data_IF_019654411342
#
_entry.id   IF_019654411342
#
_cell.length_a   1.000
_cell.length_b   1.000
_cell.length_c   1.000
_cell.angle_alpha   90.00
_cell.angle_beta   90.00
_cell.angle_gamma   90.00
#
_symmetry.space_group_name_H-M   'P 1'
#
loop_
_entity.id
_entity.type
_entity.pdbx_description
1 polymer ?
#
# COMPACT_ATOMS: atom_id res chain seq x y z
N UNK A 1 -13.48 25.13 13.15
CA UNK A 1 -12.92 24.83 11.75
C UNK A 1 -13.89 24.51 10.63
N UNK A 2 -13.72 25.03 9.56
CA UNK A 2 -14.76 24.16 8.66
C UNK A 2 -14.81 22.78 8.61
N UNK A 3 -15.62 21.81 8.41
CA UNK A 3 -15.18 20.15 8.00
C UNK A 3 -15.13 20.53 6.89
N UNK A 4 -14.01 19.64 6.21
CA UNK A 4 -13.26 19.24 5.06
C UNK A 4 -14.44 17.98 4.06
N UNK A 5 -14.87 18.56 2.63
CA UNK A 5 -15.61 18.48 2.00
C UNK A 5 -14.79 17.04 1.08
N UNK A 6 -15.38 15.85 1.03
CA UNK A 6 -14.54 14.78 1.27
C UNK A 6 -15.92 13.87 -0.43
N UNK A 7 -15.27 13.32 -1.57
CA UNK A 7 -15.98 12.89 -2.51
C UNK A 7 -14.99 11.30 -2.88
N UNK A 8 -15.83 9.87 -3.46
CA UNK A 8 -15.90 9.15 -3.65
C UNK A 8 -15.05 8.64 -5.00
N UNK A 9 -14.31 8.01 -5.49
CA UNK A 9 -14.04 7.90 -6.91
C UNK A 9 -14.17 6.23 -7.04
N UNK A 10 -14.98 5.04 -7.42
CA UNK A 10 -14.99 4.10 -7.41
C UNK A 10 -15.49 3.56 -6.44
N UNK A 11 -16.76 3.51 -6.21
CA UNK A 11 -17.84 3.03 -4.81
C UNK A 11 -17.62 1.47 -4.50
N UNK A 12 -17.54 0.88 -6.04
CA UNK A 12 -17.82 -0.32 -6.17
C UNK A 12 -19.24 -0.75 -5.30
N UNK A 13 -19.56 -2.30 -4.93
CA UNK A 13 -20.64 -3.26 -4.35
C UNK A 13 -20.07 -3.00 -2.91
N UNK A 14 -20.96 -3.21 -2.14
CA UNK A 14 -21.04 -4.04 -0.55
C UNK A 14 -20.69 -5.27 -0.54
N UNK A 15 -19.94 -5.60 0.53
CA UNK A 15 -19.44 -7.36 0.18
C UNK A 15 -20.65 -7.79 0.82
N UNK A 16 -21.62 -8.94 0.30
CA UNK A 16 -21.91 -9.73 0.59
C UNK A 16 -21.48 -11.46 0.54
N UNK A 17 -20.12 -11.29 0.74
CA UNK A 17 -19.41 -12.32 0.78
C UNK A 17 -18.14 -12.40 1.28
N UNK A 18 -17.97 -13.19 2.21
CA UNK A 18 -16.58 -12.90 2.62
C UNK A 18 -15.36 -13.23 2.07
N UNK A 19 -15.21 -14.49 0.86
CA UNK A 19 -14.16 -14.62 -0.16
C UNK A 19 -13.87 -13.47 -0.70
N UNK A 20 -14.33 -12.62 -1.61
CA UNK A 20 -14.25 -11.60 -2.11
C UNK A 20 -13.38 -10.04 -1.36
N UNK A 21 -12.66 -9.69 -2.50
CA UNK A 21 -11.96 -8.97 -1.72
C UNK A 21 -11.66 -7.91 -3.04
N UNK A 22 -11.62 -6.27 -2.44
CA UNK A 22 -11.52 -5.32 -3.62
C UNK A 22 -12.34 -4.73 -3.92
N UNK A 23 -13.82 -4.95 -3.93
CA UNK A 23 -14.75 -4.78 -4.59
C UNK A 23 -15.46 -3.16 -3.16
N UNK A 24 -15.00 -3.71 -1.81
CA UNK A 24 -15.71 -2.76 -1.11
C UNK A 24 -15.04 -1.73 -0.81
N UNK A 25 -13.59 -1.03 -1.04
CA UNK A 25 -12.88 -0.48 -0.14
C UNK A 25 -13.32 0.86 -0.06
N UNK A 26 -13.91 1.33 -0.83
CA UNK A 26 -14.35 2.68 -0.63
C UNK A 26 -15.56 2.65 0.35
N UNK A 27 -15.90 1.61 1.24
CA UNK A 27 -17.03 1.07 2.14
C UNK A 27 -16.23 1.54 3.80
N UNK A 28 -14.61 0.85 3.63
CA UNK A 28 -13.79 1.28 4.49
C UNK A 28 -12.97 2.29 4.48
N UNK A 29 -12.83 3.13 3.53
CA UNK A 29 -12.81 4.54 3.55
C UNK A 29 -13.92 5.39 3.63
N UNK A 30 -14.84 5.27 3.90
CA UNK A 30 -15.98 5.81 3.91
C UNK A 30 -16.08 5.76 6.01
N UNK A 31 -16.29 4.22 6.37
CA UNK A 31 -16.18 4.66 7.78
C UNK A 31 -15.01 5.27 8.11
N UNK A 32 -13.52 5.75 7.85
CA UNK A 32 -12.47 5.99 8.33
C UNK A 32 -12.98 7.83 8.25
N UNK A 33 -13.54 8.17 7.23
CA UNK A 33 -14.45 9.53 7.37
C UNK A 33 -15.24 9.76 8.55
N UNK A 34 -16.13 9.07 8.70
CA UNK A 34 -17.70 9.32 9.09
C UNK A 34 -16.87 8.90 10.78
N UNK A 35 -15.81 8.42 10.83
CA UNK A 35 -15.62 8.10 12.53
C UNK A 35 -14.96 9.55 12.88
N UNK A 36 -14.83 10.77 12.28
CA UNK A 36 -14.47 12.09 12.45
C UNK A 36 -15.55 13.13 11.91
N UNK A 37 -16.36 13.01 12.52
CA UNK A 37 -17.57 13.87 11.76
C UNK A 37 -16.98 15.46 12.13
N UNK A 38 -16.67 15.85 13.29
CA UNK A 38 -16.58 16.96 13.01
C UNK A 38 -15.29 17.81 12.37
N UNK A 39 -14.69 16.79 11.78
CA UNK A 39 -13.36 17.36 11.09
C UNK A 39 -13.68 16.99 9.51
N UNK A 40 -14.41 16.24 9.09
CA UNK A 40 -14.83 16.03 7.62
C UNK A 40 -16.06 15.68 7.19
N UNK A 41 -16.61 15.39 5.94
CA UNK A 41 -18.04 15.07 5.71
C UNK A 41 -17.96 14.80 4.19
N UNK A 42 -18.75 13.31 3.70
CA UNK A 42 -18.72 12.92 2.75
C UNK A 42 -19.85 13.15 2.08
N UNK A 43 -19.30 14.23 0.82
CA UNK A 43 -21.00 14.91 0.16
C UNK A 43 -20.90 14.60 -1.35
N UNK A 44 -19.98 13.73 -1.89
CA UNK A 44 -20.26 12.99 -3.17
C UNK A 44 -20.02 11.54 -3.63
N UNK A 45 -20.08 11.11 -4.52
CA UNK A 45 -19.83 9.60 -5.03
C UNK A 45 -19.78 9.67 -6.48
N UNK A 46 -19.23 8.81 -6.97
CA UNK A 46 -18.96 8.59 -8.57
C UNK A 46 -19.09 7.16 -8.73
N UNK A 47 -19.14 6.20 -9.51
CA UNK A 47 -19.43 4.95 -9.89
C UNK A 47 -19.70 5.01 -11.27
N UNK A 48 -19.11 4.09 -12.33
CA UNK A 48 -20.01 4.30 -13.62
C UNK A 48 -20.82 3.31 -13.58
N UNK A 49 -21.14 2.28 -12.73
CA UNK A 49 -22.62 1.48 -12.42
C UNK A 49 -23.23 2.39 -11.22
N UNK A 50 -24.62 3.06 -12.03
CA UNK A 50 -25.15 3.87 -10.98
C UNK A 50 -25.74 3.21 -9.63
N UNK A 51 -26.05 2.05 -9.75
CA UNK A 51 -26.79 1.23 -9.15
C UNK A 51 -25.97 1.02 -7.69
N UNK A 52 -24.15 0.72 -7.60
CA UNK A 52 -23.26 1.20 -7.27
C UNK A 52 -23.06 2.16 -6.21
N UNK A 53 -22.90 3.21 -7.23
CA UNK A 53 -22.73 4.84 -6.52
C UNK A 53 -24.11 4.72 -5.65
N UNK A 54 -25.51 4.92 -5.72
CA UNK A 54 -26.60 4.95 -5.62
C UNK A 54 -26.65 4.22 -3.88
N UNK A 55 -26.37 2.60 -4.25
CA UNK A 55 -26.21 1.77 -3.05
C UNK A 55 -24.93 2.76 -1.96
N UNK A 56 -24.05 3.09 -2.49
CA UNK A 56 -22.96 3.86 -1.39
C UNK A 56 -23.64 5.04 -0.92
N UNK A 57 -24.46 5.50 -1.54
CA UNK A 57 -24.75 7.19 -1.08
C UNK A 57 -26.12 6.87 0.07
N UNK A 58 -26.79 5.56 -0.44
CA UNK A 58 -27.63 5.53 1.00
C UNK A 58 -26.83 4.58 1.96
N UNK A 59 -25.72 4.09 2.17
CA UNK A 59 -25.56 3.38 3.06
C UNK A 59 -23.94 4.67 3.72
N UNK A 60 -23.88 5.71 3.17
CA UNK A 60 -23.30 6.73 3.67
C UNK A 60 -23.81 7.72 4.36
N UNK A 61 -25.09 8.20 4.03
CA UNK A 61 -25.67 9.46 4.00
C UNK A 61 -25.53 10.37 3.18
N UNK A 62 -24.68 10.12 1.70
CA UNK A 62 -24.81 11.12 0.71
C UNK A 62 -26.21 11.40 0.30
N UNK A 63 -26.25 12.77 -0.10
CA UNK A 63 -27.43 13.19 -0.89
C UNK A 63 -27.53 12.57 -2.18
N UNK A 64 -28.72 12.49 -2.59
CA UNK A 64 -28.76 12.23 -4.59
C UNK A 64 -28.44 13.17 -4.97
N UNK A 65 -28.39 14.47 -4.71
CA UNK A 65 -27.36 15.15 -6.07
C UNK A 65 -26.26 15.05 -5.98
N UNK A 66 -25.35 14.27 -4.71
CA UNK A 66 -23.55 13.78 -4.52
C UNK A 66 -23.66 12.68 -5.64
N UNK A 67 -24.70 11.99 -6.16
CA UNK A 67 -24.13 10.58 -6.65
C UNK A 67 -24.02 11.39 -8.24
N UNK A 68 -22.94 10.67 -8.86
CA UNK A 68 -22.21 11.11 -9.58
C UNK A 68 -22.12 9.75 -10.99
N UNK A 69 -22.11 9.37 -12.12
CA UNK A 69 -21.45 8.56 -13.16
C UNK A 69 -20.22 8.61 -13.51
N UNK A 70 -19.98 10.18 -13.41
CA UNK A 70 -18.85 10.20 -14.32
C UNK A 70 -18.26 11.41 -12.77
N UNK A 71 -17.15 11.03 -12.73
CA UNK A 71 -16.44 11.84 -11.64
C UNK A 71 -15.60 12.94 -12.01
N UNK A 72 -16.04 13.44 -13.49
CA UNK A 72 -15.72 14.78 -14.01
C UNK A 72 -16.00 15.75 -13.20
N UNK A 73 -17.48 15.13 -13.80
CA UNK A 73 -18.26 16.28 -13.12
C UNK A 73 -18.78 15.95 -11.51
N UNK A 74 -18.12 15.27 -10.98
CA UNK A 74 -18.48 14.96 -9.85
C UNK A 74 -17.46 16.22 -9.08
N UNK A 75 -15.75 16.39 -9.51
CA UNK A 75 -15.08 17.16 -9.41
C UNK A 75 -15.41 18.64 -10.00
N UNK A 76 -16.11 18.56 -10.93
CA UNK A 76 -16.80 20.24 -11.24
C UNK A 76 -17.58 20.91 -10.28
N UNK A 77 -18.35 19.91 -9.79
CA UNK A 77 -19.82 20.08 -8.88
C UNK A 77 -19.55 20.37 -7.76
N UNK A 78 -18.98 19.36 -7.00
CA UNK A 78 -19.35 19.10 -5.69
C UNK A 78 -18.54 19.99 -4.68
N UNK A 79 -17.33 20.38 -5.39
CA UNK A 79 -16.91 21.48 -4.16
C UNK A 79 -15.94 21.02 -3.26
N UNK A 80 -14.98 19.75 -3.62
CA UNK A 80 -14.26 19.02 -2.71
C UNK A 80 -12.75 19.28 -2.62
N UNK A 81 -12.34 19.31 -0.83
CA UNK A 81 -11.35 19.25 -0.58
C UNK A 81 -10.09 18.02 -1.15
N UNK A 82 -11.01 16.44 -0.29
CA UNK A 82 -10.43 15.56 -0.64
C UNK A 82 -10.96 14.49 -1.08
N UNK A 83 -10.33 13.83 -1.80
CA UNK A 83 -11.21 13.13 -2.84
C UNK A 83 -10.25 11.76 -2.51
N UNK A 84 -10.78 10.30 -2.26
CA UNK A 84 -10.67 8.82 -2.25
C UNK A 84 -10.88 8.34 -3.56
N UNK A 85 -9.90 7.52 -4.02
CA UNK A 85 -9.54 6.89 -5.33
C UNK A 85 -9.35 4.99 -4.90
N UNK A 86 -10.53 4.59 -5.25
CA UNK A 86 -10.82 3.26 -4.57
C UNK A 86 -10.78 2.25 -6.15
N UNK A 87 -10.68 2.70 -7.07
CA UNK A 87 -10.71 2.08 -8.54
C UNK A 87 -9.88 0.98 -8.70
N UNK A 88 -9.38 0.49 -9.83
CA UNK A 88 -8.09 -0.16 -10.43
C UNK A 88 -6.84 0.49 -10.51
N UNK A 89 -5.88 -0.33 -10.45
CA UNK A 89 -4.27 0.42 -10.10
C UNK A 89 -4.24 1.14 -11.51
N UNK A 90 -4.55 0.76 -12.84
CA UNK A 90 -4.59 1.43 -14.29
C UNK A 90 -4.95 2.33 -14.14
N UNK A 91 -5.89 3.28 -13.31
CA UNK A 91 -6.99 4.17 -13.40
C UNK A 91 -6.22 4.98 -12.11
N UNK A 92 -5.99 4.35 -11.49
CA UNK A 92 -5.37 5.82 -9.84
C UNK A 92 -4.56 6.77 -10.59
N UNK A 93 -3.35 6.39 -11.72
CA UNK A 93 -3.00 7.92 -11.71
C UNK A 93 -3.56 8.49 -12.52
N UNK A 94 -4.22 8.57 -13.63
CA UNK A 94 -5.02 9.62 -14.16
C UNK A 94 -6.12 10.31 -13.32
N UNK A 95 -6.94 9.48 -12.49
CA UNK A 95 -7.82 10.31 -11.25
C UNK A 95 -7.16 10.87 -10.79
N UNK A 96 -5.79 10.21 -10.17
CA UNK A 96 -5.29 11.40 -8.98
C UNK A 96 -4.72 12.82 -9.51
N UNK A 97 -4.17 12.58 -11.08
CA UNK A 97 -4.16 13.46 -11.73
C UNK A 97 -4.89 14.57 -11.96
N UNK A 98 -6.34 14.12 -12.12
CA UNK A 98 -7.41 15.25 -12.80
C UNK A 98 -7.92 15.39 -11.16
N UNK A 99 -7.69 15.21 -9.98
CA UNK A 99 -8.39 15.45 -9.02
C UNK A 99 -7.53 16.68 -8.81
N UNK A 100 -6.21 16.45 -8.22
CA UNK A 100 -5.09 17.60 -8.94
C UNK A 100 -5.04 18.69 -9.70
N UNK A 101 -5.65 18.39 -11.27
CA UNK A 101 -5.96 19.50 -11.99
C UNK A 101 -7.24 20.51 -11.20
N UNK A 102 -8.09 19.42 -10.66
CA UNK A 102 -9.45 20.56 -9.74
C UNK A 102 -9.38 21.24 -8.76
N UNK A 103 -7.66 20.83 -8.39
CA UNK A 103 -7.31 21.69 -7.27
C UNK A 103 -8.03 21.44 -5.87
N UNK A 104 -8.53 20.06 -5.71
CA UNK A 104 -8.46 18.95 -4.62
C UNK A 104 -7.43 19.60 -3.71
N UNK A 105 -7.19 19.48 -2.23
CA UNK A 105 -6.00 19.63 -1.08
C UNK A 105 -5.07 18.13 -0.75
N UNK A 106 -6.07 17.40 -1.31
CA UNK A 106 -5.69 16.00 -0.85
C UNK A 106 -6.32 14.87 -1.28
N UNK A 107 -5.52 13.86 -1.89
CA UNK A 107 -6.02 12.83 -2.58
C UNK A 107 -5.80 11.69 -1.98
N UNK A 108 -6.72 10.44 -1.58
CA UNK A 108 -6.05 9.26 -0.82
C UNK A 108 -6.37 7.69 -1.83
N UNK A 109 -5.51 7.68 -1.83
CA UNK A 109 -5.22 6.07 -3.53
C UNK A 109 -5.81 5.09 -2.85
N UNK A 110 -6.24 3.86 -2.88
CA UNK A 110 -6.15 2.69 -3.30
C UNK A 110 -4.62 2.05 -3.83
N UNK A 111 -4.46 1.00 -2.69
CA UNK A 111 -3.16 0.22 -3.12
C UNK A 111 -3.46 -0.78 -4.38
N UNK A 112 -2.64 -1.38 -5.12
CA UNK A 112 -1.04 -0.67 -5.57
C UNK A 112 -1.09 0.47 -6.60
N UNK A 113 -0.01 1.40 -6.08
CA UNK A 113 0.07 3.22 -6.19
C UNK A 113 -0.19 2.76 -8.04
N UNK A 114 0.39 2.11 -8.47
CA UNK A 114 -0.27 2.03 -10.20
C UNK A 114 0.34 0.54 -11.00
N UNK A 115 -0.13 0.98 -12.63
CA UNK A 115 0.08 -0.41 -13.16
C UNK A 115 1.24 -0.28 -13.57
N UNK A 116 2.04 0.48 -13.66
CA UNK A 116 3.63 0.84 -14.20
C UNK A 116 4.08 1.94 -13.15
N UNK A 117 6.10 1.38 -13.25
CA UNK A 117 7.19 2.42 -12.51
C UNK A 117 6.48 4.11 -12.74
N UNK A 118 6.71 4.06 -14.38
CA UNK A 118 6.02 5.84 -15.13
C UNK A 118 5.04 6.05 -14.58
N UNK A 119 3.89 5.66 -14.17
CA UNK A 119 2.48 6.42 -14.07
C UNK A 119 2.43 6.74 -12.55
N UNK A 120 3.09 5.63 -11.20
CA UNK A 120 3.60 6.08 -10.07
C UNK A 120 3.98 6.98 -9.74
N UNK A 121 5.22 7.01 -10.34
CA UNK A 121 6.49 8.25 -10.06
C UNK A 121 5.80 9.93 -10.85
N UNK A 122 5.04 9.39 -12.31
CA UNK A 122 4.43 10.68 -12.77
C UNK A 122 3.43 11.08 -11.85
N UNK A 123 2.33 10.76 -11.54
CA UNK A 123 1.69 11.12 -10.05
C UNK A 123 1.99 11.88 -9.38
N UNK A 124 2.70 10.89 -8.71
CA UNK A 124 3.44 11.67 -7.47
C UNK A 124 4.15 12.84 -7.76
N UNK A 125 4.91 12.86 -8.81
CA UNK A 125 5.65 14.07 -8.93
C UNK A 125 4.39 15.33 -9.25
N UNK A 126 3.59 15.13 -10.11
CA UNK A 126 2.68 16.23 -10.38
C UNK A 126 1.71 16.86 -9.25
N UNK A 127 1.35 15.25 -8.16
CA UNK A 127 0.93 16.15 -6.78
C UNK A 127 1.32 16.93 -6.21
N UNK A 128 2.81 16.65 -5.92
CA UNK A 128 3.77 17.53 -5.27
C UNK A 128 4.15 18.80 -5.60
N UNK A 129 4.37 18.34 -7.10
CA UNK A 129 4.01 20.16 -7.98
C UNK A 129 2.94 21.06 -7.55
N UNK A 130 1.96 20.34 -7.91
CA UNK A 130 0.49 21.13 -7.10
C UNK A 130 0.52 21.59 -5.88
N UNK A 131 1.17 20.75 -5.10
CA UNK A 131 1.34 21.31 -3.71
C UNK A 131 -0.31 20.29 -3.34
N UNK A 132 -0.46 19.18 -3.72
CA UNK A 132 -1.57 18.31 -3.61
C UNK A 132 -0.91 17.24 -2.55
N UNK A 133 -1.36 16.94 -1.30
CA UNK A 133 -1.12 15.66 -0.38
C UNK A 133 -1.90 14.14 -0.68
N UNK A 134 -1.12 13.61 -1.96
CA UNK A 134 -1.01 12.38 -2.08
C UNK A 134 -0.53 11.29 -1.12
N UNK A 135 -1.80 10.17 -0.77
CA UNK A 135 -1.40 9.53 0.47
C UNK A 135 -2.13 7.84 -0.47
N UNK A 136 -1.57 6.88 -0.13
CA UNK A 136 -1.79 5.71 -0.49
C UNK A 136 -2.74 4.91 1.15
N UNK A 137 -2.90 3.98 0.86
CA UNK A 137 -3.65 3.04 1.66
C UNK A 137 -2.94 1.61 2.23
N UNK A 138 -1.37 1.86 2.59
CA UNK A 138 -1.04 1.07 2.99
C UNK A 138 -1.10 1.19 4.54
N UNK A 139 -2.23 1.44 4.67
CA UNK A 139 -2.90 0.74 6.34
C UNK A 139 -2.43 0.38 7.71
N UNK A 140 -1.79 -0.91 6.99
CA UNK A 140 -1.07 -1.60 7.99
C UNK A 140 0.02 -0.47 9.23
N UNK A 141 0.49 0.21 8.35
CA UNK A 141 1.37 1.08 9.53
C UNK A 141 1.20 1.91 10.58
N UNK A 142 -0.26 1.28 10.93
CA UNK A 142 -1.39 2.11 12.29
C UNK A 142 -1.47 0.78 12.99
N UNK A 143 -0.89 -0.58 12.45
CA UNK A 143 -1.61 -1.56 13.51
C UNK A 143 -0.52 -1.66 14.38
N UNK A 144 -0.78 -1.89 15.62
CA UNK A 144 -0.47 -1.86 16.94
C UNK A 144 0.68 -3.22 16.89
N UNK A 145 0.79 -4.30 16.35
CA UNK A 145 1.75 -5.03 15.92
C UNK A 145 3.25 -4.38 15.30
N UNK A 146 2.56 -3.59 14.77
CA UNK A 146 3.61 -2.97 13.50
C UNK A 146 4.19 -1.96 14.43
N UNK A 147 3.35 -0.93 14.98
CA UNK A 147 4.03 0.33 15.53
C UNK A 147 4.71 -0.28 16.71
N UNK A 148 4.37 -1.44 17.69
CA UNK A 148 5.56 -1.35 18.89
C UNK A 148 6.21 -2.06 18.48
N UNK A 149 6.40 -2.71 17.43
CA UNK A 149 7.76 -3.84 16.84
C UNK A 149 9.00 -2.17 16.28
N UNK A 150 8.69 -1.45 16.17
CA UNK A 150 8.89 -0.01 14.89
C UNK A 150 9.78 0.58 16.70
N UNK A 151 8.51 0.90 18.03
CA UNK A 151 8.95 1.38 18.91
C UNK A 151 10.32 0.45 19.45
N UNK A 152 10.30 -1.06 19.81
CA UNK A 152 11.26 -1.60 19.91
C UNK A 152 12.65 -1.30 19.43
N UNK A 153 12.31 -1.52 17.83
CA UNK A 153 13.54 -0.67 17.31
C UNK A 153 14.06 0.53 17.44
N UNK A 154 13.28 1.60 18.02
CA UNK A 154 13.61 2.78 17.76
C UNK A 154 14.31 3.16 19.76
N UNK A 155 13.60 1.87 20.89
CA UNK A 155 14.38 1.80 22.15
C UNK A 155 15.83 1.26 21.82
N UNK A 156 16.49 0.81 20.77
CA UNK A 156 17.08 -0.42 20.83
C UNK A 156 17.49 -2.10 21.31
N UNK A 157 16.26 -2.36 21.70
CA UNK A 157 16.30 -3.64 22.08
C UNK A 157 16.62 -4.52 21.18
N UNK A 158 17.04 -4.35 20.23
CA UNK A 158 18.31 -5.13 19.09
C UNK A 158 19.26 -4.50 18.40
N UNK A 159 19.83 -3.08 19.16
CA UNK A 159 20.11 -2.47 18.70
C UNK A 159 20.64 -1.98 17.24
N UNK A 160 21.19 -1.97 16.16
CA UNK A 160 20.83 -1.50 14.66
C UNK A 160 20.51 -2.61 14.21
N UNK A 161 19.40 -2.37 13.21
CA UNK A 161 19.00 -3.04 12.43
C UNK A 161 19.98 -3.10 11.24
N UNK A 162 19.89 -4.32 10.53
CA UNK A 162 21.21 -4.72 10.08
C UNK A 162 20.36 -5.64 8.53
N UNK A 163 19.05 -5.89 8.83
CA UNK A 163 18.53 -6.59 7.60
C UNK A 163 16.69 -6.57 7.70
N UNK A 164 15.55 -6.64 7.52
CA UNK A 164 13.98 -7.24 7.71
C UNK A 164 14.19 -7.97 6.40
N UNK A 165 13.76 -9.21 6.79
CA UNK A 165 13.19 -10.07 5.96
C UNK A 165 11.74 -9.80 6.32
N UNK A 166 11.04 -10.50 4.66
CA UNK A 166 9.05 -10.63 4.84
C UNK A 166 8.93 -11.66 3.88
N UNK A 167 8.11 -12.59 4.36
CA UNK A 167 7.77 -14.03 3.74
C UNK A 167 6.20 -14.25 3.74
N UNK A 168 5.52 -14.37 2.78
CA UNK A 168 4.03 -14.50 2.66
C UNK A 168 3.53 -15.11 1.84
N UNK A 169 2.19 -15.74 1.59
CA UNK A 169 1.48 -16.47 -0.13
C UNK A 169 1.10 -14.93 -0.53
N UNK A 170 1.36 -14.82 -1.94
CA UNK A 170 0.61 -14.01 -2.76
C UNK A 170 1.86 -13.80 -3.74
N UNK A 171 1.82 -12.55 -4.47
CA UNK A 171 2.50 -12.01 -5.26
C UNK A 171 3.30 -10.21 -5.08
N UNK A 172 3.85 -10.06 -5.23
CA UNK A 172 4.36 -8.58 -4.50
C UNK A 172 4.05 -7.43 -5.06
N UNK A 173 3.14 -7.56 -6.02
CA UNK A 173 2.52 -6.63 -6.67
C UNK A 173 1.58 -6.00 -5.86
N UNK A 174 0.31 -6.92 -5.56
CA UNK A 174 -1.11 -6.48 -4.74
C UNK A 174 -0.85 -6.96 -3.06
N UNK A 175 -1.13 -7.77 -3.14
CA UNK A 175 -0.26 -8.57 -1.70
C UNK A 175 0.47 -7.44 -1.22
N UNK A 176 1.84 -8.11 -1.79
CA UNK A 176 3.45 -7.57 -1.53
C UNK A 176 3.88 -6.45 -1.58
N UNK A 177 2.67 -5.18 -1.83
CA UNK A 177 2.92 -3.78 -1.81
C UNK A 177 3.09 -3.50 -0.03
N UNK A 178 2.12 -4.06 0.29
CA UNK A 178 2.16 -3.67 1.75
C UNK A 178 2.90 -4.74 2.72
N UNK A 179 3.46 -5.27 2.39
CA UNK A 179 4.93 -6.10 3.13
C UNK A 179 6.56 -5.65 2.97
N UNK A 180 6.49 -4.82 1.49
CA UNK A 180 7.86 -4.08 1.02
C UNK A 180 7.50 -3.08 1.80
N UNK A 181 6.31 -2.13 1.34
CA UNK A 181 6.37 -0.96 2.32
C UNK A 181 6.35 -0.81 4.10
N UNK A 182 5.98 -1.85 4.61
CA UNK A 182 6.67 -2.38 6.25
C UNK A 182 8.12 -2.54 5.91
N UNK A 183 8.77 -3.14 5.13
CA UNK A 183 10.09 -3.25 4.88
C UNK A 183 10.61 -1.76 4.99
N UNK A 184 10.07 -1.02 4.46
CA UNK A 184 10.64 0.73 4.54
C UNK A 184 10.68 0.77 5.49
N UNK A 185 8.95 0.90 6.20
CA UNK A 185 8.89 1.23 7.44
C UNK A 185 9.85 1.01 8.69
N UNK A 186 10.15 0.11 8.55
CA UNK A 186 10.99 -0.45 9.79
C UNK A 186 12.35 0.22 9.34
N UNK A 187 13.03 0.36 8.10
CA UNK A 187 14.55 0.58 7.74
C UNK A 187 14.15 1.97 8.13
N UNK A 188 13.16 2.98 8.04
CA UNK A 188 13.00 4.11 8.46
C UNK A 188 12.87 5.00 7.23
N UNK A 189 12.16 4.35 6.35
CA UNK A 189 11.34 5.26 5.09
C UNK A 189 12.89 5.67 3.84
N UNK A 190 13.87 4.72 3.97
CA UNK A 190 15.21 5.30 3.21
C UNK A 190 14.59 4.45 1.91
N UNK A 191 14.84 5.54 0.53
CA UNK A 191 15.16 4.63 -0.39
C UNK A 191 16.19 3.63 -0.73
N UNK A 192 15.74 3.11 -1.24
CA UNK A 192 16.74 1.57 -1.76
C UNK A 192 17.87 2.34 -2.64
N UNK A 193 19.10 1.62 -2.44
CA UNK A 193 20.25 2.21 -4.07
C UNK A 193 20.19 1.20 -4.85
N UNK A 194 19.48 -0.26 -4.82
CA UNK A 194 19.95 -1.50 -5.84
C UNK A 194 18.76 -2.69 -4.87
N UNK A 195 18.25 -3.32 -6.28
CA UNK A 195 17.61 -4.58 -6.05
C UNK A 195 18.09 -5.56 -6.67
N UNK A 196 18.13 -6.99 -6.44
CA UNK A 196 18.34 -8.06 -7.12
C UNK A 196 17.17 -8.59 -6.84
N UNK A 197 16.75 -9.47 -7.77
CA UNK A 197 15.72 -10.42 -7.55
C UNK A 197 14.68 -11.51 -8.99
N UNK A 198 14.46 -12.31 -8.61
CA UNK A 198 14.06 -13.61 -9.83
C UNK A 198 12.37 -13.97 -9.40
N UNK A 199 11.87 -13.84 -10.12
CA UNK A 199 10.17 -14.18 -10.39
C UNK A 199 10.17 -15.78 -10.90
N UNK A 200 9.26 -16.21 -10.42
CA UNK A 200 8.51 -17.30 -11.31
C UNK A 200 6.98 -17.37 -11.74
N UNK A 201 6.66 -17.54 -12.84
CA UNK A 201 5.29 -17.10 -13.90
C UNK A 201 4.82 -18.29 -14.58
N UNK A 202 4.77 -19.01 -13.78
CA UNK A 202 4.44 -20.64 -14.75
C UNK A 202 2.49 -20.57 -14.66
N UNK A 203 2.12 -20.41 -14.33
CA UNK A 203 0.38 -20.31 -14.39
C UNK A 203 0.02 -18.55 -14.68
N UNK A 204 -0.54 -18.27 -15.37
CA UNK A 204 -1.31 -17.17 -15.54
C UNK A 204 -1.94 -16.72 -14.48
N UNK A 205 -1.69 -15.35 -13.80
CA UNK A 205 -2.42 -15.11 -12.73
C UNK A 205 -2.46 -13.36 -12.99
N UNK A 206 -3.54 -12.89 -13.26
CA UNK A 206 -3.66 -11.21 -13.35
C UNK A 206 -4.78 -10.93 -11.92
N UNK A 207 -4.53 -9.83 -11.49
CA UNK A 207 -5.27 -8.91 -10.13
C UNK A 207 -4.94 -7.39 -11.20
N UNK A 208 -6.37 -7.22 -11.08
CA UNK A 208 -7.14 -6.03 -11.46
C UNK A 208 -6.83 -5.51 -12.93
N UNK A 209 -6.43 -6.69 -13.56
CA UNK A 209 -5.89 -6.55 -15.02
C UNK A 209 -4.22 -6.53 -15.42
N UNK A 210 -3.59 -6.39 -14.07
CA UNK A 210 -1.84 -6.40 -14.67
C UNK A 210 -1.80 -8.24 -13.90
N UNK A 211 -0.83 -8.72 -14.71
CA UNK A 211 -0.27 -9.73 -14.26
C UNK A 211 0.45 -9.53 -12.86
N UNK A 212 0.59 -10.87 -12.49
CA UNK A 212 1.09 -10.89 -10.98
C UNK A 212 1.74 -12.69 -11.46
N UNK A 213 2.89 -12.25 -10.44
CA UNK A 213 3.60 -13.34 -10.69
C UNK A 213 3.62 -14.61 -9.55
N UNK A 214 4.20 -15.79 -10.02
CA UNK A 214 2.84 -16.75 -8.72
C UNK A 214 4.06 -17.14 -7.26
N UNK A 215 5.67 -16.79 -7.64
CA UNK A 215 6.52 -16.66 -6.70
C UNK A 215 7.59 -15.50 -6.93
N UNK A 216 8.16 -15.27 -5.94
CA UNK A 216 9.62 -13.87 -5.98
C UNK A 216 10.54 -14.37 -4.63
N UNK A 217 11.68 -14.51 -5.11
CA UNK A 217 12.69 -14.05 -4.01
C UNK A 217 13.48 -12.85 -4.62
N UNK A 218 13.53 -12.23 -3.83
CA UNK A 218 14.36 -10.42 -3.85
C UNK A 218 14.97 -10.14 -2.55
N UNK A 219 15.77 -9.34 -3.01
CA UNK A 219 17.17 -8.51 -1.63
C UNK A 219 16.96 -7.00 -2.79
N UNK A 220 17.18 -6.17 -1.37
CA UNK A 220 17.78 -4.66 -1.57
C UNK A 220 18.27 -4.46 -0.61
N UNK A 221 18.91 -3.21 -1.15
CA UNK A 221 19.67 -2.76 0.31
C UNK A 221 19.51 -0.76 0.00
N UNK A 222 18.86 -0.53 1.16
CA UNK A 222 18.61 1.00 1.56
C UNK A 222 19.17 1.66 1.86
N UNK A 223 19.47 2.70 1.50
CA UNK A 223 20.72 3.98 1.35
C UNK A 223 21.31 4.30 2.91
N UNK A 224 20.66 3.64 3.89
CA UNK A 224 21.12 3.64 5.39
C UNK A 224 22.00 2.64 5.71
N UNK A 225 21.81 1.42 5.22
CA UNK A 225 22.69 0.38 4.70
C UNK A 225 22.09 -0.92 5.33
N UNK A 226 20.49 -0.95 5.76
CA UNK A 226 19.64 -2.10 5.39
C UNK A 226 19.23 -2.77 4.89
N UNK A 227 19.44 -3.89 4.82
CA UNK A 227 19.18 -4.89 3.74
C UNK A 227 17.68 -4.70 3.73
N UNK A 228 17.19 -5.47 2.61
CA UNK A 228 15.65 -6.06 2.28
C UNK A 228 15.57 -7.75 2.05
N UNK A 229 14.88 -8.26 2.23
CA UNK A 229 14.99 -9.61 1.51
C UNK A 229 13.23 -9.60 1.86
N UNK A 230 12.96 -10.85 0.54
CA UNK A 230 11.37 -10.72 0.45
C UNK A 230 11.33 -12.53 -0.81
N UNK A 231 11.08 -13.03 0.25
CA UNK A 231 10.23 -14.49 -0.12
C UNK A 231 8.73 -14.76 -0.48
N UNK A 232 7.93 -14.82 -1.62
CA UNK A 232 6.39 -15.27 -1.83
C UNK A 232 6.03 -16.55 -2.13
N UNK A 233 5.17 -17.02 -2.06
CA UNK A 233 4.50 -17.97 -2.09
C UNK A 233 5.46 -19.19 -1.77
N UNK A 234 5.92 -19.96 -2.59
CA UNK A 234 6.30 -21.93 -2.10
C UNK A 234 7.48 -21.03 -1.08
N UNK A 235 8.09 -20.26 -1.54
CA UNK A 235 9.46 -19.91 -1.30
C UNK A 235 9.37 -19.05 -0.03
N UNK A 236 8.24 -18.60 1.11
CA UNK A 236 7.70 -17.91 1.95
C UNK A 236 8.18 -18.51 3.11
N UNK A 237 8.47 -19.79 2.93
CA UNK A 237 8.58 -20.49 4.29
C UNK A 237 10.32 -20.26 4.69
N UNK A 238 11.31 -19.71 4.06
CA UNK A 238 12.27 -19.20 3.53
C UNK A 238 12.45 -18.25 4.93
N UNK A 239 11.98 -17.68 5.10
CA UNK A 239 11.10 -16.66 5.64
C UNK A 239 10.78 -17.24 7.10
N UNK A 240 9.58 -17.89 7.05
CA UNK A 240 8.90 -18.17 8.15
C UNK A 240 8.23 -17.48 9.11
N UNK A 241 8.17 -16.22 8.67
CA UNK A 241 7.17 -15.24 9.67
C UNK A 241 6.76 -14.34 8.71
N UNK A 242 6.05 -13.31 9.01
CA UNK A 242 5.50 -11.97 8.16
C UNK A 242 6.20 -10.94 7.66
N UNK A 243 6.86 -10.68 8.56
CA UNK A 243 8.35 -9.82 9.19
C UNK A 243 9.38 -10.10 10.33
N UNK A 244 10.85 -10.29 9.68
CA UNK A 244 11.60 -10.96 11.04
C UNK A 244 12.45 -9.44 10.80
N UNK A 245 13.32 -8.79 11.96
CA UNK A 245 13.89 -7.74 12.10
C UNK A 245 15.51 -8.42 12.29
N UNK A 246 16.27 -7.89 12.21
CA UNK A 246 17.23 -8.21 12.64
C UNK A 246 18.42 -7.16 12.76
N UNK A 247 19.07 -6.93 14.25
CA UNK A 247 19.79 -6.30 14.68
C UNK A 247 21.24 -6.82 15.12
N UNK A 248 21.80 -6.00 15.46
CA UNK A 248 23.30 -5.75 15.67
C UNK A 248 23.04 -7.19 17.00
N UNK A 249 22.31 -6.67 17.98
CA UNK A 249 22.41 -7.40 19.44
C UNK A 249 20.63 -7.61 19.38
N UNK A 250 20.00 -8.56 18.54
CA UNK A 250 18.94 -9.22 18.91
C UNK A 250 17.91 -9.05 17.25
N UNK A 251 16.80 -9.71 17.41
CA UNK A 251 15.96 -10.22 16.75
C UNK A 251 14.35 -9.78 17.36
N UNK A 252 13.27 -9.21 16.54
CA UNK A 252 12.22 -8.89 16.73
C UNK A 252 11.35 -10.00 15.22
N UNK A 253 10.41 -10.50 15.92
CA UNK A 253 9.29 -10.74 14.80
C UNK A 253 8.28 -10.50 14.82
N UNK A 254 7.31 -10.53 13.54
CA UNK A 254 6.23 -9.83 13.72
C UNK A 254 5.50 -11.02 13.10
N UNK A 255 3.95 -11.76 13.62
CA UNK A 255 3.57 -12.07 12.65
C UNK A 255 3.95 -13.67 12.77
N UNK A 256 4.39 -14.37 13.37
CA UNK A 256 4.68 -15.55 13.31
C UNK A 256 3.61 -16.45 13.15
N UNK A 257 3.75 -17.21 12.13
CA UNK A 257 2.73 -18.52 11.75
C UNK A 257 2.82 -19.50 12.80
N UNK A 258 0.93 -18.93 13.20
CA UNK A 258 1.05 -20.52 14.39
C UNK A 258 1.71 -20.00 16.12
N UNK A 259 1.81 -18.92 15.98
CA UNK A 259 2.77 -18.36 16.89
C UNK A 259 2.05 -16.52 17.57
N UNK A 260 2.57 -16.64 18.46
CA UNK A 260 2.66 -14.52 18.76
C UNK A 260 2.53 -13.97 17.41
N UNK A 261 1.60 -12.95 17.58
CA UNK A 261 1.64 -11.68 16.59
C UNK A 261 3.24 -10.92 16.99
N UNK A 262 4.00 -10.83 17.80
CA UNK A 262 5.03 -9.96 18.22
C UNK A 262 5.73 -10.34 18.85
N UNK A 263 7.19 -10.61 19.28
CA UNK A 263 7.95 -11.26 19.65
C UNK A 263 9.65 -11.00 19.56
N UNK A 264 9.97 -10.86 20.72
CA UNK A 264 11.66 -10.15 20.48
C UNK A 264 12.66 -10.88 21.07
N UNK A 265 13.61 -10.88 20.96
CA UNK A 265 14.82 -11.99 21.44
C UNK A 265 16.36 -10.93 21.42
N UNK A 266 16.64 -10.58 22.53
CA UNK A 266 17.76 -9.97 22.86
C UNK A 266 18.97 -10.88 22.61
N UNK A 267 20.28 -10.17 22.07
CA UNK A 267 20.88 -10.96 22.20
C UNK A 267 21.44 -11.68 23.12
N UNK A 268 22.23 -13.25 23.07
CA UNK A 268 22.16 -14.26 24.56
C UNK A 268 20.49 -14.42 25.29
N UNK A 269 19.71 -13.92 24.92
CA UNK A 269 18.47 -14.39 25.95
C UNK A 269 18.79 -16.03 24.97
N UNK A 270 17.78 -17.26 25.48
CA UNK A 270 17.95 -18.40 25.89
C UNK A 270 16.48 -18.04 25.12
N UNK A 271 15.54 -17.64 25.33
CA UNK A 271 14.08 -17.39 25.35
C UNK A 271 13.59 -16.23 24.56
N UNK A 272 12.68 -16.37 23.18
CA UNK A 272 11.95 -15.61 23.01
C UNK A 272 10.68 -14.71 24.27
N UNK A 273 10.69 -12.89 24.33
CA UNK A 273 9.51 -12.52 24.75
C UNK A 273 8.56 -11.99 23.93
N UNK A 274 7.25 -12.67 24.60
CA UNK A 274 6.21 -11.85 23.58
C UNK A 274 5.81 -10.73 24.31
N UNK A 275 5.34 -10.09 23.07
CA UNK A 275 4.81 -8.22 23.29
C UNK A 275 3.39 -8.48 22.94
N UNK A 276 2.58 -7.80 23.97
CA UNK A 276 1.49 -7.80 24.00
C UNK A 276 1.23 -6.63 22.86
N UNK A 277 0.12 -7.11 21.60
CA UNK A 277 -0.82 -6.41 20.98
C UNK A 277 -1.71 -5.72 21.31
N UNK A 278 -2.31 -5.85 22.54
CA UNK A 278 -3.37 -4.40 22.88
C UNK A 278 -4.69 -5.84 22.23
N UNK A 279 -4.80 -7.02 21.94
CA UNK A 279 -5.68 -7.70 20.70
C UNK A 279 -5.63 -7.52 19.83
N UNK A 280 -5.06 -6.20 19.02
CA UNK A 280 -5.14 -6.04 17.46
C UNK A 280 -4.37 -7.35 16.61
N UNK A 281 -4.59 -7.63 15.75
CA UNK A 281 -4.07 -8.43 14.51
C UNK A 281 -3.28 -7.76 13.41
N UNK A 282 -2.75 -8.50 12.96
CA UNK A 282 -1.99 -8.18 11.33
C UNK A 282 -2.97 -7.32 10.35
N UNK A 283 -4.28 -7.67 10.82
CA UNK A 283 -5.25 -6.54 9.82
C UNK A 283 -6.27 -6.87 11.02
N UNK A 284 -7.30 -5.48 11.01
CA UNK A 284 -8.36 -5.37 11.83
C UNK A 284 -9.02 -4.20 11.70
N UNK A 285 -10.04 -3.94 11.95
CA UNK A 285 -10.68 -2.34 11.91
C UNK A 285 -9.94 -1.54 13.17
N UNK A 286 -10.33 -0.35 12.85
CA UNK A 286 -9.46 0.98 13.06
C UNK A 286 -8.41 1.29 12.81
N UNK A 287 -8.00 0.58 11.52
CA UNK A 287 -6.65 0.35 10.63
C UNK A 287 -6.63 1.82 9.79
N UNK A 288 -8.27 1.44 9.11
CA UNK A 288 -8.38 2.55 8.06
C UNK A 288 -8.74 4.43 9.19
N UNK A 289 -9.25 4.48 9.88
CA UNK A 289 -10.06 5.22 11.29
C UNK A 289 -8.71 5.88 11.30
N UNK A 290 -7.69 5.45 11.95
CA UNK A 290 -6.16 5.65 11.86
C UNK A 290 -5.56 6.12 10.58
N UNK A 291 -5.75 6.25 9.76
CA UNK A 291 -5.07 6.07 8.36
C UNK A 291 -5.48 7.89 7.87
N UNK A 292 -7.27 7.68 8.00
CA UNK A 292 -7.57 8.63 7.59
C UNK A 292 -7.73 10.29 8.69
N UNK A 293 -7.30 9.51 9.89
CA UNK A 293 -7.63 10.71 11.50
C UNK A 293 -5.66 11.11 10.80
N UNK A 294 -4.96 10.78 10.35
CA UNK A 294 -3.37 10.56 9.76
C UNK A 294 -3.28 11.94 8.79
N UNK A 295 -4.31 11.27 7.60
CA UNK A 295 -4.83 12.32 6.32
C UNK A 295 -5.01 13.75 6.99
N UNK A 296 -5.77 13.78 7.48
CA UNK A 296 -6.58 14.67 8.16
C UNK A 296 -5.48 16.21 8.73
N UNK A 297 -4.79 15.08 9.82
CA UNK A 297 -3.81 15.56 10.57
C UNK A 297 -3.13 16.58 9.93
N UNK A 298 -2.19 15.58 8.87
CA UNK A 298 -1.00 16.04 8.16
C UNK A 298 -1.73 17.48 7.12
N UNK A 299 -3.06 17.06 6.75
CA UNK A 299 -3.57 18.17 5.67
C UNK A 299 -3.48 19.47 6.37
N UNK A 300 -3.97 19.41 7.78
CA UNK A 300 -4.34 20.36 8.52
C UNK A 300 -2.60 21.12 9.14
N UNK A 301 -2.01 20.31 9.41
CA UNK A 301 -0.40 20.87 10.10
C UNK A 301 0.67 21.46 9.38
N UNK A 302 0.34 20.60 7.63
CA UNK A 302 1.36 20.90 6.69
C UNK A 302 2.56 19.73 7.06
N UNK A 303 2.39 18.78 7.69
CA UNK A 303 3.42 17.55 7.99
C UNK A 303 3.02 16.60 6.93
N UNK A 304 4.12 15.83 6.86
CA UNK A 304 4.07 14.75 6.07
C UNK A 304 3.26 13.56 6.54
N UNK A 305 1.81 13.43 5.84
CA UNK A 305 1.69 12.06 6.41
C UNK A 305 2.01 10.48 6.43
N UNK A 306 1.85 9.77 7.31
CA UNK A 306 2.66 8.64 7.96
C UNK A 306 2.28 7.82 6.21
N UNK A 307 1.15 7.97 5.61
CA UNK A 307 0.72 7.18 4.28
C UNK A 307 1.35 8.04 3.02
N UNK A 308 2.34 8.81 3.10
CA UNK A 308 2.62 9.25 1.94
C UNK A 308 3.44 9.30 0.71
N UNK A 309 3.26 9.68 -0.23
CA UNK A 309 3.09 8.96 -1.81
C UNK A 309 4.71 8.89 -2.00
N UNK A 310 5.69 9.50 -1.34
CA UNK A 310 7.19 9.59 -1.21
C UNK A 310 7.32 8.16 -0.58
N UNK A 311 6.75 8.08 0.28
CA UNK A 311 7.02 6.16 1.10
C UNK A 311 6.34 5.52 0.09
N UNK A 312 5.30 5.32 -0.54
CA UNK A 312 4.54 4.66 -0.75
C UNK A 312 5.39 4.30 -2.30
N UNK A 313 6.19 5.38 -3.44
CA UNK A 313 6.75 5.19 -3.97
C UNK A 313 8.04 4.15 -3.63
N UNK A 314 8.79 4.29 -2.11
CA UNK A 314 10.08 3.63 -2.37
C UNK A 314 9.52 1.98 -2.24
N UNK A 315 8.44 1.75 -2.09
CA UNK A 315 7.79 0.31 -1.71
C UNK A 315 7.56 -0.43 -3.49
N UNK A 316 7.09 0.78 -4.08
CA UNK A 316 6.78 0.74 -5.17
C UNK A 316 7.97 0.42 -6.63
N UNK A 317 8.97 1.02 -5.77
CA UNK A 317 9.98 1.33 -6.84
C UNK A 317 11.37 -0.11 -6.61
N UNK A 318 11.01 -0.59 -5.42
CA UNK A 318 11.22 -1.96 -4.99
C UNK A 318 10.56 -3.38 -5.84
N UNK A 319 9.37 -2.93 -5.60
CA UNK A 319 8.58 -4.03 -6.55
C UNK A 319 8.95 -4.14 -8.19
N UNK A 320 9.05 -2.90 -9.19
CA UNK A 320 9.20 -2.83 -10.12
C UNK A 320 10.56 -3.17 -9.92
N UNK A 321 11.87 -2.60 -9.47
CA UNK A 321 13.28 -3.15 -9.46
C UNK A 321 13.15 -4.47 -9.68
N UNK A 322 12.72 -5.19 -8.58
CA UNK A 322 12.36 -6.84 -8.99
C UNK A 322 12.38 -7.26 -10.35
N UNK A 323 11.00 -6.68 -10.88
CA UNK A 323 10.61 -7.31 -11.99
C UNK A 323 11.80 -6.87 -13.08
N UNK A 324 12.07 -5.73 -13.40
CA UNK A 324 13.30 -5.25 -14.11
C UNK A 324 14.72 -6.19 -13.58
N UNK A 325 14.95 -6.40 -12.27
CA UNK A 325 15.80 -7.33 -12.15
C UNK A 325 15.71 -8.41 -12.59
N UNK A 326 14.88 -9.58 -12.70
CA UNK A 326 14.55 -10.67 -13.19
C UNK A 326 14.42 -10.30 -14.81
N UNK A 327 13.77 -9.43 -15.27
CA UNK A 327 14.14 -8.85 -17.19
C UNK A 327 15.59 -8.84 -17.22
N UNK A 328 16.50 -8.43 -16.57
CA UNK A 328 17.65 -8.52 -16.95
C UNK A 328 18.72 -9.64 -16.46
N UNK A 329 18.27 -9.93 -15.60
CA UNK A 329 19.28 -11.25 -15.25
C UNK A 329 19.77 -10.75 -13.94
N UNK A 330 19.58 -9.55 -13.30
CA UNK A 330 20.95 -9.25 -12.83
C UNK A 330 20.55 -8.08 -11.65
N UNK A 331 21.48 -7.60 -11.00
CA UNK A 331 21.13 -5.97 -10.40
C UNK A 331 20.47 -4.74 -11.06
N UNK A 332 19.85 -4.27 -10.57
CA UNK A 332 19.49 -3.04 -10.94
C UNK A 332 19.72 -2.21 -9.89
N UNK A 333 20.50 -0.88 -10.11
CA UNK A 333 20.67 0.26 -9.35
C UNK A 333 19.47 1.41 -9.63
N UNK A 334 19.14 1.92 -8.23
CA UNK A 334 18.27 2.70 -8.41
C UNK A 334 18.37 4.11 -8.00
N UNK A 335 17.41 5.03 -8.88
CA UNK A 335 16.18 5.16 -8.71
C UNK A 335 16.11 4.53 -10.53
N UNK A 336 15.47 3.97 -10.37
CA UNK A 336 14.56 2.93 -12.16
C UNK A 336 14.30 4.13 -13.09
N UNK A 337 14.99 3.92 -14.11
CA UNK A 337 15.01 4.46 -15.54
C UNK A 337 13.67 3.80 -16.31
N UNK A 338 13.24 2.92 -16.29
CA UNK A 338 11.86 2.15 -17.26
C UNK A 338 10.95 2.88 -16.59
N UNK A 339 10.15 2.57 -18.00
CA UNK A 339 8.54 3.12 -17.75
C UNK A 339 7.78 2.39 -17.72
N UNK A 340 7.61 1.77 -17.98
CA UNK A 340 6.78 0.24 -18.38
C UNK A 340 6.45 -0.91 -16.92
N UNK A 341 5.61 -1.70 -17.24
CA UNK A 341 5.76 -2.86 -16.16
C UNK A 341 6.23 -4.17 -16.82
N UNK A 342 7.36 -3.97 -15.89
CA UNK A 342 8.75 -5.05 -16.49
C UNK A 342 8.15 -6.69 -16.86
N UNK A 343 7.24 -7.08 -15.92
CA UNK A 343 7.19 -8.69 -16.01
C UNK A 343 5.84 -8.74 -16.83
N UNK A 344 4.87 -7.61 -17.30
CA UNK A 344 3.94 -7.51 -18.71
C UNK A 344 4.80 -7.43 -19.61
N UNK A 345 6.19 -6.77 -19.57
CA UNK A 345 6.98 -6.54 -20.83
C UNK A 345 7.28 -7.70 -21.26
N UNK A 346 7.91 -8.62 -20.04
CA UNK A 346 8.76 -10.12 -20.61
C UNK A 346 7.48 -10.74 -21.15
N UNK A 347 6.40 -11.22 -20.70
CA UNK A 347 5.36 -11.94 -21.49
C UNK A 347 4.94 -11.21 -22.60
N UNK A 348 5.12 -9.63 -23.30
CA UNK A 348 4.29 -9.70 -24.28
C UNK A 348 5.76 -9.90 -24.99
N UNK A 349 6.74 -9.72 -24.62
CA UNK A 349 8.16 -9.95 -25.92
C UNK A 349 7.80 -11.67 -25.43
N UNK A 350 7.44 -12.83 -24.72
CA UNK A 350 7.34 -14.08 -24.57
C UNK A 350 8.78 -14.28 -23.91
N UNK A 351 9.00 -13.81 -23.30
CA UNK A 351 10.39 -14.39 -22.70
C UNK A 351 9.65 -15.11 -21.32
N UNK A 352 8.71 -14.74 -20.80
CA UNK A 352 8.13 -15.37 -20.13
C UNK A 352 6.49 -15.83 -20.74
N UNK A 353 6.43 -17.07 -20.43
CA UNK A 353 5.09 -17.79 -20.93
C UNK A 353 4.42 -18.63 -20.05
N UNK A 354 3.57 -18.04 -19.45
CA UNK A 354 2.75 -18.74 -18.28
C UNK A 354 1.58 -19.55 -18.88
N UNK A 355 1.03 -20.81 -18.20
CA UNK A 355 0.35 -21.61 -18.68
C UNK A 355 -0.92 -20.77 -18.30
N UNK A 356 -2.24 -20.80 -19.40
CA UNK A 356 -3.33 -20.02 -19.17
C UNK A 356 -4.14 -20.68 -18.02
N UNK A 357 -4.92 -19.98 -17.60
CA UNK A 357 -5.95 -20.60 -16.12
C UNK A 357 -6.89 -21.29 -17.46
N UNK A 358 -7.24 -22.36 -16.76
CA UNK A 358 -8.15 -23.11 -17.19
C UNK A 358 -9.20 -23.09 -16.80
#
# INVERSE_FOLDING_TARGET
MTRLRVGIIGTGRKKDRPDITGFFMAYQHAAGYQALPDQCELVACADIVIENAQAFAEATGIPAEGVFTDYHAMLAEANLDIVSVCTWPHLHAPMALDCAVAGVQAVHCEKPMADSWGAARLMAQECERRGVQLTFNHMRRFGAPFARARDLLRSGAIGDLVRVETGFSGDIYDTGTHYIDMCGFFAGDQPAEWVIGQVDYRAERRIFGAHAENQTLGSWRYRNGVYGVVATGAGAALVGVTHRLNGTEGTIEVGVHDGPLLRVRPAGAATWEVIDTGGETLHGPGFHERAIADLIDALRTGREPELSARRALNATEIIFGIYESSRRRGRVDLPLTVQDHPLAAMVEAGALRPAPVL
#
